data_IF_256450905481
#
_entry.id   IF_256450905481
#
_cell.length_a   1.000
_cell.length_b   1.000
_cell.length_c   1.000
_cell.angle_alpha   90.00
_cell.angle_beta   90.00
_cell.angle_gamma   90.00
#
_symmetry.space_group_name_H-M   'P 1'
#
loop_
_entity.id
_entity.type
_entity.pdbx_description
1 polymer ?
#
# COMPACT_ATOMS: atom_id res chain seq x y z
N UNK A 1 8.92 0.87 -17.32
CA UNK A 1 10.11 1.36 -16.44
C UNK A 1 11.02 1.78 -17.37
N UNK A 2 10.94 3.76 -18.14
CA UNK A 2 11.68 3.37 -18.91
C UNK A 2 12.66 4.85 -17.84
N UNK A 3 13.91 4.51 -17.71
CA UNK A 3 14.61 5.44 -17.11
C UNK A 3 14.99 6.72 -18.52
N UNK A 4 15.28 7.61 -18.68
CA UNK A 4 15.28 8.44 -19.14
C UNK A 4 16.58 8.50 -19.15
N UNK A 5 17.82 7.87 -19.54
CA UNK A 5 19.08 8.59 -19.57
C UNK A 5 19.84 9.50 -21.21
N UNK A 6 19.63 10.34 -21.09
CA UNK A 6 19.40 11.53 -22.47
C UNK A 6 21.42 10.79 -22.82
N UNK A 7 21.71 10.68 -24.06
CA UNK A 7 22.97 10.41 -24.57
C UNK A 7 22.96 11.31 -25.52
N UNK A 8 23.74 12.43 -25.40
CA UNK A 8 24.27 12.69 -27.01
C UNK A 8 26.26 13.02 -26.54
N UNK A 9 26.83 13.18 -27.98
CA UNK A 9 27.77 12.58 -28.32
C UNK A 9 28.47 14.33 -27.75
N UNK A 10 29.37 14.31 -27.03
CA UNK A 10 31.00 14.66 -26.70
C UNK A 10 31.41 14.50 -25.02
N UNK A 11 32.07 13.24 -24.67
CA UNK A 11 32.82 13.39 -23.56
C UNK A 11 32.60 14.42 -22.34
N UNK A 12 32.24 14.18 -20.95
CA UNK A 12 32.45 14.25 -19.76
C UNK A 12 30.85 15.01 -19.12
N UNK A 13 29.92 14.38 -19.08
CA UNK A 13 28.26 14.84 -18.30
C UNK A 13 28.82 14.46 -16.55
N UNK A 14 28.86 15.54 -15.57
CA UNK A 14 28.40 15.01 -13.91
C UNK A 14 27.36 14.46 -13.90
N UNK A 15 26.95 13.53 -13.61
CA UNK A 15 25.48 12.78 -13.34
C UNK A 15 24.91 13.73 -12.12
N UNK A 16 23.70 14.27 -12.19
CA UNK A 16 22.85 15.09 -11.64
C UNK A 16 22.13 14.06 -10.48
N UNK A 17 22.77 12.66 -10.23
CA UNK A 17 21.86 11.62 -9.38
C UNK A 17 23.50 10.61 -9.11
N UNK A 18 24.72 11.33 -8.38
CA UNK A 18 25.21 10.42 -8.03
C UNK A 18 24.53 9.44 -6.77
N UNK A 19 24.74 8.23 -6.83
CA UNK A 19 24.28 7.37 -5.85
C UNK A 19 25.70 6.64 -5.75
N UNK A 20 25.95 7.37 -4.29
CA UNK A 20 26.91 6.73 -3.35
C UNK A 20 25.96 5.84 -2.24
N UNK A 21 26.21 4.45 -2.66
CA UNK A 21 25.73 3.62 -1.88
C UNK A 21 27.38 3.61 -0.43
N UNK A 22 26.22 4.30 0.75
CA UNK A 22 27.47 3.84 1.96
C UNK A 22 26.88 2.67 2.74
N UNK A 23 27.79 1.50 2.61
CA UNK A 23 27.24 0.82 3.37
C UNK A 23 28.45 0.97 5.17
N UNK A 24 27.33 1.41 5.83
CA UNK A 24 27.85 1.59 7.20
C UNK A 24 27.16 0.15 7.85
N UNK A 25 28.61 -0.60 8.34
CA UNK A 25 28.57 -1.48 9.06
C UNK A 25 27.81 -1.64 9.90
N UNK A 26 26.74 -2.71 10.94
CA UNK A 26 26.04 -2.00 12.08
C UNK A 26 26.80 -3.40 12.91
N UNK A 27 27.05 -2.75 13.98
CA UNK A 27 27.69 -3.29 14.92
C UNK A 27 26.83 -5.07 15.30
N UNK A 28 27.44 -5.99 15.45
CA UNK A 28 27.41 -7.55 16.09
C UNK A 28 26.54 -7.56 16.89
N UNK A 29 25.08 -7.31 16.74
CA UNK A 29 24.04 -7.52 17.96
C UNK A 29 23.66 -9.51 18.04
N UNK A 30 23.78 -9.65 19.42
CA UNK A 30 23.20 -11.43 19.56
C UNK A 30 21.65 -11.22 19.15
N UNK A 31 21.39 -12.51 18.26
CA UNK A 31 19.82 -12.53 18.22
C UNK A 31 18.68 -12.39 19.23
N UNK A 32 17.70 -11.13 19.83
CA UNK A 32 16.95 -11.20 19.72
C UNK A 32 16.03 -12.19 19.59
N UNK A 33 15.61 -13.16 20.47
CA UNK A 33 14.37 -13.77 20.44
C UNK A 33 12.99 -13.40 21.11
N UNK A 34 12.41 -13.39 19.64
CA UNK A 34 10.98 -12.59 20.15
C UNK A 34 10.09 -13.54 20.30
N UNK A 35 8.93 -13.14 21.19
CA UNK A 35 8.12 -14.53 21.16
C UNK A 35 7.01 -14.11 20.54
N UNK A 36 6.93 -14.71 19.19
CA UNK A 36 5.86 -14.98 18.21
C UNK A 36 4.62 -15.62 18.31
N UNK A 37 4.67 -16.38 19.58
CA UNK A 37 3.21 -16.75 20.35
C UNK A 37 1.56 -16.17 20.58
N UNK A 38 0.90 -15.94 20.37
CA UNK A 38 0.00 -15.47 20.82
C UNK A 38 -1.76 -16.05 20.86
N UNK A 39 -2.34 -15.57 21.62
CA UNK A 39 -4.02 -15.88 21.82
C UNK A 39 -4.42 -15.19 21.25
N UNK A 40 -5.78 -15.29 20.21
CA UNK A 40 -6.80 -14.20 19.89
C UNK A 40 -7.70 -14.22 21.06
N UNK A 41 -8.06 -13.28 21.54
CA UNK A 41 -9.60 -12.34 22.08
C UNK A 41 -10.61 -12.64 21.70
N UNK A 42 -10.14 -11.57 20.52
CA UNK A 42 -11.79 -10.86 19.68
C UNK A 42 -10.79 -10.49 18.39
N UNK A 43 -11.38 -10.22 17.55
CA UNK A 43 -10.98 -9.89 16.02
C UNK A 43 -12.34 -9.09 15.26
N UNK A 44 -12.19 -7.65 15.31
CA UNK A 44 -13.64 -6.66 14.90
C UNK A 44 -13.36 -5.78 13.88
N UNK A 45 -13.56 -5.29 12.85
CA UNK A 45 -13.40 -4.85 11.80
C UNK A 45 -14.41 -3.54 11.44
N UNK A 46 -13.97 -2.37 10.83
CA UNK A 46 -14.81 -0.64 10.99
C UNK A 46 -14.25 -0.57 9.59
N UNK A 47 -15.23 -0.46 8.73
CA UNK A 47 -15.73 0.36 7.02
C UNK A 47 -15.41 1.72 7.71
N UNK A 48 -14.12 2.41 7.12
CA UNK A 48 -14.21 4.03 7.22
C UNK A 48 -14.00 4.31 5.91
N UNK A 49 -15.18 5.54 5.89
CA UNK A 49 -15.49 6.38 4.48
C UNK A 49 -15.08 7.68 4.58
N UNK A 50 -14.60 8.38 3.93
CA UNK A 50 -14.45 9.46 3.86
C UNK A 50 -14.87 10.78 2.80
N UNK A 51 -16.35 10.77 2.70
CA UNK A 51 -16.61 11.04 1.97
C UNK A 51 -16.50 12.44 1.25
N UNK A 52 -15.66 13.44 2.37
CA UNK A 52 -15.20 14.80 1.95
C UNK A 52 -14.08 14.84 1.13
N UNK A 53 -13.55 13.72 0.66
CA UNK A 53 -12.10 13.74 0.10
C UNK A 53 -12.39 13.60 -1.49
N UNK A 54 -11.32 13.93 -1.98
CA UNK A 54 -11.04 14.10 -3.38
C UNK A 54 -10.89 12.64 -3.96
N UNK A 55 -11.36 11.90 -4.84
CA UNK A 55 -11.37 11.02 -5.70
C UNK A 55 -10.10 10.50 -6.08
N UNK A 56 -9.59 8.96 -6.15
CA UNK A 56 -8.29 8.88 -6.90
C UNK A 56 -7.82 9.56 -8.00
N UNK A 57 -9.23 10.01 -8.84
CA UNK A 57 -9.16 10.76 -10.09
C UNK A 57 -8.21 12.40 -9.85
N UNK A 58 -8.42 13.07 -8.41
CA UNK A 58 -8.40 14.23 -8.69
C UNK A 58 -9.17 15.30 -9.48
N UNK A 59 -8.07 16.18 -10.24
CA UNK A 59 -8.48 16.65 -10.84
C UNK A 59 -8.34 16.15 -12.44
N UNK A 60 -7.59 15.19 -12.50
CA UNK A 60 -7.40 14.44 -13.62
C UNK A 60 -8.33 13.81 -14.22
N UNK A 61 -8.23 14.05 -15.85
CA UNK A 61 -9.77 13.76 -16.11
C UNK A 61 -11.33 14.17 -15.39
N UNK A 62 -11.26 14.84 -14.92
CA UNK A 62 -12.61 15.10 -14.52
C UNK A 62 -13.83 15.13 -15.03
N UNK A 63 -14.02 15.72 -16.18
CA UNK A 63 -14.82 15.31 -17.37
C UNK A 63 -14.63 14.30 -18.25
N UNK A 64 -14.22 13.01 -18.20
CA UNK A 64 -14.24 11.76 -19.05
C UNK A 64 -14.80 10.78 -17.88
N UNK A 65 -15.81 10.39 -18.27
CA UNK A 65 -17.02 8.88 -17.76
C UNK A 65 -18.22 9.22 -18.62
N UNK A 66 -18.02 7.79 -18.72
CA UNK A 66 -19.64 7.27 -19.30
C UNK A 66 -20.78 6.98 -18.32
N UNK A 67 -20.71 7.00 -17.03
CA UNK A 67 -21.15 6.08 -15.96
C UNK A 67 -20.79 6.66 -14.46
N UNK A 68 -21.26 7.10 -13.66
CA UNK A 68 -21.76 7.05 -12.08
C UNK A 68 -22.34 7.22 -11.38
N UNK A 69 -22.19 6.75 -10.26
CA UNK A 69 -23.13 6.38 -8.90
C UNK A 69 -22.71 7.38 -8.00
N UNK A 70 -23.39 7.79 -6.53
CA UNK A 70 -22.97 8.25 -5.97
C UNK A 70 -21.75 7.60 -5.15
N UNK A 71 -21.51 6.71 -5.08
CA UNK A 71 -20.20 5.88 -4.47
C UNK A 71 -19.30 5.81 -5.40
N UNK A 72 -19.51 5.27 -6.90
CA UNK A 72 -18.11 4.99 -8.06
C UNK A 72 -18.96 5.79 -9.27
N UNK A 73 -17.09 5.56 -9.95
CA UNK A 73 -17.13 6.52 -11.12
C UNK A 73 -16.52 5.85 -11.72
N UNK A 74 -16.75 5.72 -13.67
CA UNK A 74 -16.19 4.89 -14.32
C UNK A 74 -15.37 5.78 -15.72
N UNK A 75 -14.24 5.52 -15.63
CA UNK A 75 -13.75 6.47 -16.59
C UNK A 75 -13.52 6.06 -18.01
N UNK A 76 -13.75 7.08 -19.20
CA UNK A 76 -13.76 6.63 -20.31
C UNK A 76 -12.21 6.28 -20.49
N UNK A 77 -12.02 4.81 -21.28
CA UNK A 77 -11.27 4.14 -21.30
C UNK A 77 -10.39 3.21 -20.68
N UNK A 78 -11.04 3.34 -19.21
CA UNK A 78 -10.27 2.22 -18.47
C UNK A 78 -11.93 1.40 -17.79
N UNK A 79 -11.48 0.03 -18.02
CA UNK A 79 -12.63 -0.92 -17.62
C UNK A 79 -12.34 -1.20 -16.43
N UNK A 80 -12.00 -0.20 -15.25
CA UNK A 80 -11.48 -0.75 -14.18
C UNK A 80 -12.49 0.96 -13.05
N UNK A 81 -13.34 0.26 -12.32
CA UNK A 81 -13.82 1.55 -11.45
C UNK A 81 -13.60 2.05 -10.43
N UNK A 82 -13.44 2.88 -10.10
CA UNK A 82 -12.91 3.78 -8.75
C UNK A 82 -14.50 4.24 -7.87
N UNK A 83 -13.86 4.32 -6.59
CA UNK A 83 -14.97 4.97 -5.77
C UNK A 83 -14.49 6.45 -5.83
N UNK A 84 -15.17 7.24 -5.43
CA UNK A 84 -15.76 8.65 -5.51
C UNK A 84 -15.15 9.41 -4.71
N UNK A 85 -15.07 8.69 -3.29
CA UNK A 85 -13.60 9.21 -2.12
C UNK A 85 -12.67 8.28 -1.58
N UNK A 86 -12.36 8.03 -0.69
CA UNK A 86 -11.34 6.86 0.12
C UNK A 86 -11.87 6.16 0.77
N UNK A 87 -12.41 5.08 0.80
CA UNK A 87 -12.78 4.09 1.55
C UNK A 87 -11.69 2.95 2.17
N UNK A 88 -11.62 2.42 2.88
CA UNK A 88 -11.00 1.44 3.41
C UNK A 88 -11.42 0.25 4.59
N UNK A 89 -11.25 -1.04 4.69
CA UNK A 89 -11.36 -1.11 6.40
C UNK A 89 -10.71 -1.64 7.29
N UNK A 90 -10.66 -1.20 8.47
CA UNK A 90 -9.35 -1.11 9.16
C UNK A 90 -10.22 -2.95 9.98
N UNK A 91 -9.34 -3.58 10.58
CA UNK A 91 -9.57 -4.46 11.39
C UNK A 91 -8.78 -4.29 12.99
N UNK A 92 -8.89 -4.72 13.89
CA UNK A 92 -8.35 -4.44 15.15
C UNK A 92 -8.84 -6.22 15.61
N UNK A 93 -7.37 -6.39 16.70
CA UNK A 93 -7.09 -7.58 16.77
C UNK A 93 -6.79 -7.53 18.18
N UNK A 94 -7.46 -7.76 19.51
CA UNK A 94 -7.05 -8.02 20.79
C UNK A 94 -6.83 -9.55 21.48
N UNK A 95 -5.72 -9.13 21.75
CA UNK A 95 -4.69 -11.12 22.28
C UNK A 95 -5.32 -10.90 23.45
N UNK A 96 -5.25 -12.20 23.84
CA UNK A 96 -5.94 -12.53 25.49
C UNK A 96 -4.89 -11.85 26.44
N UNK A 97 -3.28 -11.09 26.08
CA UNK A 97 -3.37 -10.64 27.21
C UNK A 97 -3.37 -8.79 27.22
N UNK A 98 -4.43 -8.88 26.34
CA UNK A 98 -4.98 -7.61 26.52
C UNK A 98 -4.40 -6.20 25.28
N UNK A 99 -3.13 -6.79 24.51
CA UNK A 99 -2.34 -5.81 23.80
C UNK A 99 -3.27 -5.69 22.29
N UNK A 100 -3.85 -4.95 21.85
CA UNK A 100 -4.21 -4.46 20.35
C UNK A 100 -3.38 -4.02 19.16
N UNK A 101 -3.49 -5.07 18.19
CA UNK A 101 -3.16 -4.03 16.87
C UNK A 101 -3.95 -4.09 16.04
N UNK A 102 -3.89 -2.96 15.39
CA UNK A 102 -4.80 -2.56 14.20
C UNK A 102 -4.20 -2.73 12.46
N UNK A 103 -4.58 -3.15 11.75
CA UNK A 103 -4.50 -3.75 10.11
C UNK A 103 -5.68 -3.13 9.21
N UNK A 104 -5.21 -2.98 8.06
CA UNK A 104 -6.08 -2.49 6.95
C UNK A 104 -5.78 -3.50 5.88
N UNK A 105 -7.13 -3.56 5.07
CA UNK A 105 -6.83 -4.47 3.56
C UNK A 105 -7.08 -3.28 2.60
N UNK A 106 -6.18 -3.95 1.46
CA UNK A 106 -6.51 -2.70 0.33
C UNK A 106 -7.75 -2.82 -0.67
N UNK A 107 -8.82 -2.95 0.27
CA UNK A 107 -10.23 -2.88 -0.60
C UNK A 107 -11.19 -1.75 -0.75
N UNK A 108 -10.03 -0.85 -1.87
CA UNK A 108 -11.23 0.44 -1.70
C UNK A 108 -12.35 0.60 -2.42
N UNK A 109 -12.60 -0.21 -3.49
CA UNK A 109 -14.45 -1.25 -3.43
C UNK A 109 -14.27 -1.99 -2.69
N UNK A 110 -15.74 -1.96 -2.03
CA UNK A 110 -16.56 -3.44 -1.26
C UNK A 110 -15.82 -3.45 0.31
N UNK A 111 -15.26 -2.44 1.05
CA UNK A 111 -14.48 -2.78 2.33
C UNK A 111 -15.84 -3.32 2.85
N UNK A 112 -17.15 -3.12 3.06
CA UNK A 112 -17.79 -3.87 3.92
C UNK A 112 -17.74 -5.72 3.06
N UNK A 113 -17.25 -5.96 2.24
CA UNK A 113 -17.20 -7.25 2.14
C UNK A 113 -16.18 -7.78 2.86
N UNK A 114 -14.97 -7.13 3.22
CA UNK A 114 -13.69 -7.68 3.78
C UNK A 114 -14.28 -7.49 5.49
N UNK A 115 -15.64 -6.85 5.88
CA UNK A 115 -15.81 -6.14 6.81
C UNK A 115 -16.56 -7.70 7.34
N UNK A 116 -17.57 -7.81 6.86
CA UNK A 116 -17.98 -9.42 6.58
C UNK A 116 -17.26 -10.67 6.84
N UNK A 117 -16.46 -10.82 6.08
CA UNK A 117 -15.43 -11.94 5.82
C UNK A 117 -14.83 -11.80 7.55
N UNK A 118 -14.42 -10.92 7.78
CA UNK A 118 -13.92 -10.88 9.38
C UNK A 118 -14.90 -10.86 10.57
N UNK A 119 -15.67 -10.29 10.26
CA UNK A 119 -16.80 -10.27 11.83
C UNK A 119 -17.73 -11.17 11.42
N UNK A 120 -18.47 -12.04 10.31
CA UNK A 120 -18.76 -12.82 10.57
C UNK A 120 -18.72 -14.63 9.91
N UNK A 121 -17.70 -14.49 9.88
CA UNK A 121 -16.81 -15.80 9.24
C UNK A 121 -15.46 -16.09 9.65
N UNK A 122 -14.38 -15.22 9.63
CA UNK A 122 -12.86 -15.27 10.40
C UNK A 122 -13.24 -15.39 11.97
N UNK A 123 -13.90 -14.62 12.24
CA UNK A 123 -14.06 -14.69 14.26
C UNK A 123 -14.39 -15.59 14.60
N UNK A 124 -15.54 -16.73 14.42
CA UNK A 124 -15.85 -17.82 14.39
C UNK A 124 -14.88 -18.51 14.25
N UNK A 125 -13.71 -18.83 13.97
CA UNK A 125 -12.83 -19.57 13.51
C UNK A 125 -11.37 -19.59 14.40
N UNK A 126 -11.31 -18.13 14.59
CA UNK A 126 -9.68 -17.79 15.29
C UNK A 126 -9.71 -17.12 16.62
N UNK A 127 -11.27 -17.05 17.41
CA UNK A 127 -11.04 -15.91 18.41
C UNK A 127 -11.52 -17.43 19.66
N UNK A 128 -10.54 -17.15 20.67
CA UNK A 128 -9.89 -18.01 21.88
C UNK A 128 -8.96 -18.87 21.10
N UNK A 129 -8.65 -18.85 19.62
CA UNK A 129 -7.19 -19.95 19.51
C UNK A 129 -6.43 -19.14 19.95
N UNK A 130 -5.01 -20.35 19.70
CA UNK A 130 -3.84 -19.89 20.34
C UNK A 130 -3.29 -20.38 18.67
N UNK A 131 -2.38 -19.31 18.05
CA UNK A 131 -1.35 -19.88 17.30
C UNK A 131 0.45 -19.38 18.25
N UNK A 132 0.90 -20.30 17.06
CA UNK A 132 2.61 -20.24 17.37
C UNK A 132 3.53 -19.05 17.16
N UNK A 133 2.97 -18.56 15.59
CA UNK A 133 3.10 -18.04 14.44
C UNK A 133 2.13 -16.94 13.93
N UNK A 134 2.12 -15.51 13.57
CA UNK A 134 1.91 -14.96 12.47
C UNK A 134 1.46 -16.14 11.26
N UNK A 135 2.32 -16.35 10.79
CA UNK A 135 2.78 -17.59 9.29
C UNK A 135 1.59 -18.89 10.16
N UNK A 136 1.58 -19.17 11.41
CA UNK A 136 0.56 -19.97 11.40
C UNK A 136 -1.08 -19.90 11.35
N UNK A 137 -1.43 -18.51 11.98
CA UNK A 137 -2.43 -17.94 11.60
C UNK A 137 -2.79 -17.82 9.96
N UNK A 138 -2.03 -17.44 9.25
CA UNK A 138 -1.86 -17.65 7.50
C UNK A 138 -2.13 -18.28 7.15
N UNK A 139 -1.38 -19.74 7.85
CA UNK A 139 -1.58 -20.93 6.97
C UNK A 139 -3.23 -21.71 7.40
N UNK A 140 -3.33 -21.17 8.74
CA UNK A 140 -4.97 -21.91 8.88
C UNK A 140 -6.13 -21.21 8.39
N UNK A 141 -5.76 -20.13 8.24
CA UNK A 141 -7.11 -19.16 7.57
C UNK A 141 -7.07 -19.32 6.01
N UNK A 142 -5.86 -19.45 5.40
CA UNK A 142 -5.89 -19.56 4.08
C UNK A 142 -6.46 -21.07 4.11
N UNK A 143 -6.15 -22.08 4.44
CA UNK A 143 -6.54 -24.01 4.49
C UNK A 143 -8.11 -23.85 4.29
N UNK A 144 -8.87 -23.15 5.84
CA UNK A 144 -9.89 -22.69 5.86
C UNK A 144 -10.94 -22.73 4.57
N UNK A 145 -10.49 -21.99 3.14
CA UNK A 145 -11.52 -22.13 2.19
C UNK A 145 -10.33 -22.30 0.96
N UNK A 146 -9.37 -22.74 0.79
CA UNK A 146 -8.59 -22.78 -0.47
C UNK A 146 -9.08 -24.40 -1.37
N UNK A 147 -9.68 -24.87 -0.59
CA UNK A 147 -10.73 -26.30 -1.27
C UNK A 147 -11.55 -25.91 -1.74
N UNK A 148 -12.14 -24.60 -1.61
CA UNK A 148 -13.51 -23.85 -2.27
C UNK A 148 -13.00 -23.10 -3.28
N UNK A 149 -11.98 -22.86 -3.35
CA UNK A 149 -11.52 -21.58 -4.66
C UNK A 149 -10.92 -20.22 -4.49
N UNK A 150 -11.24 -20.00 -3.19
CA UNK A 150 -11.15 -18.66 -2.04
C UNK A 150 -9.48 -18.49 -2.37
N UNK A 151 -8.69 -18.56 -3.21
CA UNK A 151 -6.93 -18.08 -3.02
C UNK A 151 -7.15 -16.76 -3.27
N UNK A 152 -7.68 -15.83 -4.13
CA UNK A 152 -7.62 -14.44 -4.18
C UNK A 152 -8.85 -13.38 -3.48
N UNK A 153 -8.19 -11.90 -4.08
CA UNK A 153 -9.72 -11.10 -3.46
C UNK A 153 -9.62 -10.79 -2.65
N UNK A 154 -11.38 -10.23 -1.95
CA UNK A 154 -11.51 -9.85 -0.82
C UNK A 154 -11.05 -11.19 0.16
N UNK A 155 -11.11 -12.09 0.36
CA UNK A 155 -10.58 -13.71 1.04
C UNK A 155 -9.14 -13.12 1.65
N UNK A 156 -7.99 -12.92 0.91
CA UNK A 156 -6.93 -12.36 0.33
C UNK A 156 -7.05 -11.38 1.17
N UNK A 157 -7.51 -10.49 0.81
CA UNK A 157 -7.44 -8.59 2.00
C UNK A 157 -8.09 -9.01 2.85
N UNK A 158 -8.88 -9.84 3.48
CA UNK A 158 -9.24 -10.44 4.77
C UNK A 158 -8.00 -10.59 5.92
N UNK A 159 -7.27 -11.66 5.17
CA UNK A 159 -6.54 -12.07 5.71
C UNK A 159 -5.32 -11.41 5.94
N UNK A 160 -4.79 -10.30 5.27
CA UNK A 160 -3.86 -9.38 5.07
C UNK A 160 -3.59 -8.44 6.06
N UNK A 161 -5.09 -7.57 6.23
CA UNK A 161 -5.60 -6.96 7.45
C UNK A 161 -5.37 -7.53 8.95
N UNK A 162 -6.02 -8.67 9.06
CA UNK A 162 -5.65 -9.55 10.31
C UNK A 162 -4.09 -9.93 10.61
N UNK A 163 -3.17 -10.45 9.25
CA UNK A 163 -2.20 -10.71 9.78
C UNK A 163 -1.08 -9.27 10.28
N UNK A 164 -1.61 -8.03 9.64
CA UNK A 164 -1.14 -6.55 9.71
C UNK A 164 -1.17 -6.70 11.24
N UNK A 165 -2.65 -6.72 11.60
CA UNK A 165 -2.72 -6.05 12.89
C UNK A 165 -2.56 -7.07 13.86
N UNK A 166 -2.36 -8.60 13.54
CA UNK A 166 -1.32 -9.16 14.84
C UNK A 166 0.26 -8.90 14.49
N UNK A 167 0.75 -8.76 14.03
CA UNK A 167 2.11 -8.34 13.97
C UNK A 167 2.01 -6.70 14.66
N UNK A 168 1.04 -6.09 14.25
CA UNK A 168 1.44 -4.75 15.04
C UNK A 168 0.81 -4.81 16.38
N UNK A 169 0.24 -5.78 16.95
CA UNK A 169 -0.08 -6.04 18.27
C UNK A 169 0.93 -7.00 18.99
N UNK A 170 1.94 -8.04 18.08
CA UNK A 170 2.87 -8.83 19.22
C UNK A 170 4.13 -7.45 18.76
N UNK A 171 4.29 -6.70 17.95
CA UNK A 171 5.39 -5.43 18.02
C UNK A 171 5.00 -4.33 18.90
N UNK A 172 3.94 -4.44 19.69
CA UNK A 172 3.33 -3.42 20.79
C UNK A 172 3.45 -4.28 21.85
N UNK A 173 3.21 -5.23 21.98
CA UNK A 173 3.84 -6.53 23.25
C UNK A 173 5.13 -6.33 23.06
N UNK A 174 6.23 -6.85 22.58
CA UNK A 174 7.47 -6.89 22.54
C UNK A 174 8.42 -5.65 22.50
N UNK A 175 7.31 -4.46 22.43
CA UNK A 175 8.05 -3.28 22.42
C UNK A 175 9.04 -2.79 21.60
N UNK A 176 8.97 -3.61 20.13
CA UNK A 176 10.06 -3.34 19.36
C UNK A 176 9.49 -3.51 18.09
N UNK A 177 9.60 -2.30 17.08
CA UNK A 177 9.46 -2.08 15.67
C UNK A 177 9.30 -3.66 15.17
N UNK A 178 7.68 -3.88 14.39
CA UNK A 178 7.83 -4.82 13.71
C UNK A 178 8.87 -5.26 12.27
N UNK A 179 9.88 -4.27 11.70
CA UNK A 179 10.74 -4.33 10.74
C UNK A 179 11.92 -4.95 11.65
N UNK A 180 11.98 -5.02 12.81
CA UNK A 180 13.23 -5.74 13.40
C UNK A 180 12.74 -6.91 14.20
N UNK A 181 11.44 -7.40 14.38
CA UNK A 181 11.05 -8.67 14.52
C UNK A 181 11.01 -9.55 13.31
N UNK A 182 11.09 -8.69 11.76
CA UNK A 182 11.34 -9.58 10.84
C UNK A 182 12.84 -9.90 10.38
N UNK A 183 14.06 -8.57 10.84
CA UNK A 183 15.09 -8.74 10.18
C UNK A 183 15.61 -8.14 11.67
N UNK A 184 16.98 -8.73 11.11
CA UNK A 184 17.98 -8.73 12.32
C UNK A 184 18.20 -7.13 12.66
N UNK A 185 18.55 -6.82 11.11
CA UNK A 185 19.33 -4.83 10.83
C UNK A 185 18.18 -4.43 9.78
N UNK A 186 16.95 -4.12 10.06
CA UNK A 186 15.99 -3.73 9.47
C UNK A 186 16.73 -2.67 8.20
N UNK A 187 16.67 -1.82 7.41
CA UNK A 187 16.77 -1.20 6.94
C UNK A 187 15.68 0.35 7.71
N UNK A 188 16.56 1.22 7.74
CA UNK A 188 16.17 2.66 8.23
C UNK A 188 15.65 3.88 7.57
N UNK A 189 16.20 3.57 6.31
CA UNK A 189 16.14 4.59 5.08
C UNK A 189 16.18 3.78 3.93
N UNK A 190 14.88 4.38 3.41
CA UNK A 190 14.53 4.34 1.72
C UNK A 190 14.55 5.09 0.83
N UNK A 191 14.74 4.98 -0.12
CA UNK A 191 14.26 6.20 -1.56
C UNK A 191 12.94 5.68 -1.66
N UNK A 192 11.91 7.07 -1.88
CA UNK A 192 10.28 7.14 -2.34
C UNK A 192 10.56 7.64 -3.50
N UNK A 193 9.78 7.80 -4.07
CA UNK A 193 9.26 8.50 -5.22
C UNK A 193 7.67 8.86 -5.88
N UNK A 194 7.68 9.76 -6.37
CA UNK A 194 6.04 10.78 -6.66
C UNK A 194 5.03 9.34 -7.38
N UNK A 195 4.24 8.79 -6.82
CA UNK A 195 3.68 8.10 -7.34
C UNK A 195 2.28 8.89 -7.87
N UNK A 196 2.57 9.62 -9.40
CA UNK A 196 1.09 10.03 -9.49
C UNK A 196 1.26 11.47 -9.26
N UNK A 197 0.93 11.71 -10.44
CA UNK A 197 1.34 13.51 -10.81
C UNK A 197 -0.17 14.54 -11.57
N UNK A 198 -1.35 14.09 -10.40
CA UNK A 198 -2.61 14.28 -11.63
C UNK A 198 -3.31 15.26 -11.37
N UNK A 199 -2.87 16.75 -12.38
CA UNK A 199 -3.42 17.68 -12.55
C UNK A 199 -3.99 17.90 -13.63
N UNK A 200 -5.23 18.73 -13.74
CA UNK A 200 -5.75 18.67 -15.51
C UNK A 200 -5.25 19.26 -16.74
N UNK A 201 -3.94 20.03 -16.46
CA UNK A 201 -2.68 20.32 -17.77
C UNK A 201 -1.41 20.12 -17.41
N UNK A 202 -0.79 19.64 -18.51
CA UNK A 202 0.49 19.46 -18.37
C UNK A 202 1.38 20.53 -17.51
N UNK A 203 1.29 21.76 -17.50
CA UNK A 203 2.34 22.84 -16.92
C UNK A 203 1.74 22.64 -15.18
N UNK A 204 0.41 22.52 -14.90
CA UNK A 204 0.14 22.66 -13.17
C UNK A 204 0.47 21.17 -12.77
N UNK A 205 0.55 19.76 -13.87
CA UNK A 205 1.58 18.61 -13.43
C UNK A 205 3.04 19.02 -13.36
N UNK A 206 3.89 19.83 -14.09
CA UNK A 206 5.64 19.99 -14.22
C UNK A 206 5.63 21.06 -13.04
N UNK A 207 4.45 22.01 -12.53
CA UNK A 207 5.02 22.98 -11.66
C UNK A 207 4.58 21.89 -10.15
N UNK A 208 3.38 20.57 -10.22
CA UNK A 208 3.69 19.68 -8.80
C UNK A 208 4.71 19.13 -8.84
N UNK A 209 5.13 18.61 -9.99
CA UNK A 209 6.28 17.45 -9.53
C UNK A 209 7.64 18.31 -9.23
N UNK A 210 7.57 19.59 -9.78
CA UNK A 210 8.84 20.24 -9.20
C UNK A 210 9.34 20.79 -7.72
N UNK A 211 7.56 21.02 -6.91
CA UNK A 211 7.24 21.58 -5.70
C UNK A 211 7.67 19.93 -4.89
N UNK A 212 7.88 18.81 -5.53
CA UNK A 212 8.14 17.67 -4.65
C UNK A 212 9.74 17.54 -5.01
N UNK A 213 10.48 17.89 -6.26
CA UNK A 213 11.89 17.72 -6.38
C UNK A 213 12.32 18.40 -5.62
N UNK A 214 11.85 19.62 -5.40
CA UNK A 214 12.22 20.79 -4.51
C UNK A 214 12.61 20.39 -2.86
N UNK A 215 11.73 19.38 -2.63
CA UNK A 215 11.99 19.07 -1.20
C UNK A 215 12.91 18.03 -1.18
N UNK A 216 13.78 17.53 -2.17
CA UNK A 216 14.67 16.32 -2.53
C UNK A 216 14.67 15.21 -3.00
N UNK A 217 12.92 14.99 -3.41
CA UNK A 217 12.59 14.04 -4.19
C UNK A 217 13.29 13.68 -5.36
N UNK A 218 13.58 12.26 -5.42
CA UNK A 218 14.55 11.66 -7.01
C UNK A 218 13.53 11.09 -8.29
N UNK A 219 12.55 11.00 -8.21
CA UNK A 219 11.69 9.99 -8.71
C UNK A 219 10.18 10.37 -8.76
N UNK A 220 9.69 10.04 -10.22
CA UNK A 220 8.03 10.58 -10.16
C UNK A 220 7.79 9.45 -11.24
N UNK A 221 6.34 9.07 -10.96
CA UNK A 221 5.89 7.87 -12.20
C UNK A 221 4.45 8.67 -12.58
N UNK A 222 4.69 8.49 -14.06
CA UNK A 222 3.99 9.14 -15.46
C UNK A 222 2.35 8.11 -14.86
N UNK A 223 1.31 8.48 -15.77
CA UNK A 223 0.61 7.27 -16.09
C UNK A 223 0.03 7.45 -17.85
N UNK A 224 0.00 6.50 -18.54
CA UNK A 224 0.11 6.50 -19.77
C UNK A 224 -1.07 5.74 -20.14
N UNK A 225 -1.81 6.18 -21.17
CA UNK A 225 -2.90 6.41 -21.73
C UNK A 225 -3.21 5.49 -23.10
N UNK A 226 -2.37 4.15 -22.92
CA UNK A 226 -2.49 3.14 -24.01
C UNK A 226 -1.79 3.83 -25.32
N UNK A 227 -1.77 5.24 -25.51
CA UNK A 227 -1.56 5.60 -26.44
C UNK A 227 0.33 6.09 -26.13
N UNK A 228 1.05 5.72 -27.06
CA UNK A 228 2.69 5.67 -26.81
C UNK A 228 2.91 7.21 -27.18
N UNK A 229 2.21 7.84 -28.29
CA UNK A 229 2.96 9.20 -28.70
C UNK A 229 2.43 10.10 -27.30
N UNK A 230 1.36 9.94 -27.33
CA UNK A 230 0.78 11.00 -25.85
C UNK A 230 1.36 11.19 -24.82
N UNK A 231 1.76 9.50 -24.97
CA UNK A 231 2.92 8.99 -23.84
C UNK A 231 4.41 9.79 -23.38
N UNK A 232 4.59 9.74 -24.78
CA UNK A 232 6.24 10.28 -24.80
C UNK A 232 6.00 12.09 -24.88
N UNK A 233 4.99 12.71 -25.90
CA UNK A 233 4.74 14.11 -25.61
C UNK A 233 4.58 14.39 -24.10
N UNK A 234 3.83 13.75 -23.21
CA UNK A 234 3.86 13.78 -21.79
C UNK A 234 4.94 14.13 -21.14
N UNK A 235 5.96 12.68 -21.25
CA UNK A 235 7.02 12.86 -20.95
C UNK A 235 8.35 14.22 -20.89
N UNK A 236 8.78 13.97 -22.30
CA UNK A 236 8.80 14.93 -22.55
C UNK A 236 8.71 16.56 -22.37
N UNK A 237 7.53 16.59 -22.54
CA UNK A 237 6.86 18.14 -21.71
C UNK A 237 7.13 18.33 -20.21
N UNK A 238 6.98 17.43 -19.31
CA UNK A 238 7.66 17.28 -17.84
C UNK A 238 9.08 17.24 -17.66
N UNK A 239 9.63 17.29 -18.59
CA UNK A 239 11.56 16.93 -18.64
C UNK A 239 11.93 18.34 -19.07
N UNK A 240 11.54 19.27 -19.71
CA UNK A 240 11.30 20.35 -20.42
C UNK A 240 11.01 21.74 -19.15
N UNK A 241 9.90 21.46 -18.33
CA UNK A 241 9.12 22.72 -17.71
C UNK A 241 9.88 21.88 -16.40
#
# INVERSE_FOLDING_TARGET
MLLAQNANANGRTKSKFPVEYSRTSSPNRSPMSFNTNFAIQSVESIHLAFKNTASYWESYRSNEGDRQTDRFEFKQGWQTVYARYIETPMVKVTLSDGTVGWGEANSGIGPEIVCMIVNDLLAQMINGQEFESPAALWDFQYDTQRGRGYSSGYWLDALAAIDIAVWDAIGKREQSPVAALLAPNPRTRFDVYLSGIRRSTLQERSEHVNSWIDTGLRGAKIFLTGDVNKGTAELDGLIEG
#
